data_IF_349708787004
#
_entry.id   IF_349708787004
#
_cell.length_a   1.000
_cell.length_b   1.000
_cell.length_c   1.000
_cell.angle_alpha   90.00
_cell.angle_beta   90.00
_cell.angle_gamma   90.00
#
_symmetry.space_group_name_H-M   'P 1'
#
loop_
_entity.id
_entity.type
_entity.pdbx_description
1 polymer ?
#
# COMPACT_ATOMS: atom_id res chain seq x y z
N UNK A 1 -58.14 8.37 -36.39
CA UNK A 1 -57.52 6.80 -36.29
C UNK A 1 -55.96 7.57 -36.78
N UNK A 2 -55.48 8.04 -36.08
CA UNK A 2 -53.77 8.42 -36.70
C UNK A 2 -53.34 8.49 -35.34
N UNK A 3 -53.67 9.01 -34.24
CA UNK A 3 -53.29 8.97 -32.94
C UNK A 3 -53.13 8.06 -31.99
N UNK A 4 -53.52 6.63 -32.58
CA UNK A 4 -53.08 5.32 -32.28
C UNK A 4 -52.22 4.52 -32.34
N UNK A 5 -51.46 5.00 -33.66
CA UNK A 5 -49.88 4.16 -33.90
C UNK A 5 -48.79 4.94 -33.26
N UNK A 6 -48.83 5.49 -32.40
CA UNK A 6 -47.54 6.15 -31.34
C UNK A 6 -47.42 5.44 -30.37
N UNK A 7 -48.41 4.97 -29.70
CA UNK A 7 -48.10 4.03 -28.25
C UNK A 7 -47.08 2.66 -28.52
N UNK A 8 -46.31 2.28 -29.61
CA UNK A 8 -45.60 0.90 -29.59
C UNK A 8 -44.44 1.23 -30.78
N UNK A 9 -44.15 2.73 -30.49
CA UNK A 9 -42.45 2.76 -31.16
C UNK A 9 -41.36 3.66 -30.19
N UNK A 10 -40.77 2.39 -29.26
CA UNK A 10 -39.76 2.56 -28.97
C UNK A 10 -39.28 3.56 -27.60
N UNK A 11 -39.58 2.35 -26.49
CA UNK A 11 -38.86 2.44 -25.21
C UNK A 11 -37.80 1.31 -25.90
N UNK A 12 -36.60 2.08 -26.54
CA UNK A 12 -35.14 1.70 -26.82
C UNK A 12 -34.91 1.80 -25.27
N UNK A 13 -34.72 1.28 -24.84
CA UNK A 13 -34.03 0.91 -23.51
C UNK A 13 -32.46 1.00 -24.24
N UNK A 14 -32.17 2.08 -23.75
CA UNK A 14 -30.79 2.85 -24.46
C UNK A 14 -29.97 2.00 -23.40
N UNK A 15 -29.90 1.17 -23.65
CA UNK A 15 -28.43 0.27 -23.04
C UNK A 15 -27.47 0.28 -23.96
N UNK A 16 -26.38 0.81 -23.36
CA UNK A 16 -25.16 1.09 -24.10
C UNK A 16 -24.81 0.07 -24.45
N UNK A 17 -24.48 0.26 -25.90
CA UNK A 17 -24.03 -1.29 -27.26
C UNK A 17 -22.51 -1.09 -27.00
N UNK A 18 -22.04 -1.11 -26.01
CA UNK A 18 -20.53 -1.10 -25.36
C UNK A 18 -20.41 -1.78 -23.48
N UNK A 19 -19.51 -2.81 -23.48
CA UNK A 19 -18.81 -3.36 -22.43
C UNK A 19 -17.18 -3.06 -22.15
N UNK A 20 -17.35 -2.94 -20.80
CA UNK A 20 -15.96 -2.72 -20.09
C UNK A 20 -15.30 -3.77 -19.89
N UNK A 21 -14.50 -4.73 -20.63
CA UNK A 21 -13.66 -5.65 -19.97
C UNK A 21 -12.08 -5.30 -18.96
N UNK A 22 -11.89 -5.54 -18.12
CA UNK A 22 -10.74 -5.59 -17.45
C UNK A 22 -10.21 -6.62 -16.73
N UNK A 23 -9.10 -6.29 -16.67
CA UNK A 23 -7.98 -7.63 -16.38
C UNK A 23 -6.75 -6.79 -15.39
N UNK A 24 -7.74 -6.34 -14.26
CA UNK A 24 -6.95 -5.20 -13.21
C UNK A 24 -5.58 -6.43 -13.11
N UNK A 25 -6.08 -8.06 -12.83
CA UNK A 25 -5.42 -8.69 -12.38
C UNK A 25 -3.91 -9.29 -13.10
N UNK A 26 -3.68 -9.22 -14.13
CA UNK A 26 -2.74 -9.51 -15.26
C UNK A 26 -1.98 -8.72 -15.07
N UNK A 27 -2.65 -7.36 -15.10
CA UNK A 27 -1.71 -5.80 -15.04
C UNK A 27 -1.23 -5.17 -13.85
N UNK A 28 -1.50 -6.08 -12.75
CA UNK A 28 -0.57 -6.37 -11.58
C UNK A 28 0.47 -7.13 -11.24
N UNK A 29 0.34 -8.40 -12.04
CA UNK A 29 1.35 -9.37 -12.31
C UNK A 29 2.63 -8.67 -13.46
N UNK A 30 2.01 -8.29 -14.32
CA UNK A 30 2.63 -7.87 -15.08
C UNK A 30 3.76 -6.32 -14.84
N UNK A 31 3.26 -5.24 -13.75
CA UNK A 31 3.87 -4.48 -13.33
C UNK A 31 5.12 -4.84 -12.11
N UNK A 32 4.42 -5.90 -11.51
CA UNK A 32 5.36 -6.81 -10.59
C UNK A 32 6.81 -7.23 -11.25
N UNK A 33 6.59 -7.91 -12.76
CA UNK A 33 7.60 -8.44 -13.35
C UNK A 33 8.71 -7.18 -13.75
N UNK A 34 7.76 -5.58 -13.96
CA UNK A 34 8.65 -4.50 -14.07
C UNK A 34 9.89 -4.27 -13.26
N UNK A 35 9.15 -4.22 -11.69
CA UNK A 35 10.42 -3.88 -10.67
C UNK A 35 11.00 -5.08 -10.10
N UNK A 36 11.10 -6.40 -10.92
CA UNK A 36 12.32 -7.57 -10.84
C UNK A 36 13.16 -7.23 -12.14
N UNK A 37 13.33 -6.22 -13.13
CA UNK A 37 13.84 -5.76 -14.21
C UNK A 37 14.43 -4.87 -14.29
N UNK A 38 15.83 -4.60 -13.23
CA UNK A 38 16.69 -3.50 -12.59
C UNK A 38 16.58 -2.04 -13.98
N UNK A 39 16.57 -2.54 -15.18
CA UNK A 39 17.12 -2.12 -16.64
C UNK A 39 15.81 -1.46 -16.63
N UNK A 40 14.83 -1.64 -16.23
CA UNK A 40 13.63 -0.70 -16.49
C UNK A 40 12.69 -0.20 -15.51
N UNK A 41 13.95 -0.04 -14.15
CA UNK A 41 13.58 1.22 -13.31
C UNK A 41 14.85 2.55 -13.44
N UNK A 42 14.31 3.13 -13.62
CA UNK A 42 15.13 4.74 -13.02
C UNK A 42 15.17 5.40 -12.12
N UNK A 43 14.96 4.51 -10.78
CA UNK A 43 15.17 4.81 -9.83
C UNK A 43 15.55 3.77 -8.96
N UNK A 44 16.33 3.88 -7.40
CA UNK A 44 17.35 3.14 -7.33
C UNK A 44 16.94 3.38 -5.71
N UNK A 45 16.69 2.59 -4.14
CA UNK A 45 16.29 3.47 -2.85
C UNK A 45 17.25 2.66 -2.13
N UNK A 46 18.41 2.89 -1.70
CA UNK A 46 19.27 2.34 -0.32
C UNK A 46 18.24 2.50 0.91
N UNK A 47 17.87 1.30 1.16
CA UNK A 47 17.15 1.58 2.62
C UNK A 47 17.78 1.13 3.66
N UNK A 48 17.42 1.75 4.77
CA UNK A 48 18.08 1.32 5.81
C UNK A 48 19.20 1.42 6.15
N UNK A 49 19.93 0.89 7.61
CA UNK A 49 21.16 1.03 7.93
C UNK A 49 21.95 -0.04 6.74
N UNK A 50 21.54 -0.96 6.69
CA UNK A 50 22.07 -2.20 5.54
C UNK A 50 22.32 -1.32 3.94
N UNK A 51 21.72 -0.53 3.53
CA UNK A 51 21.75 -0.12 2.44
C UNK A 51 21.01 -0.74 1.29
N UNK A 52 20.32 -1.47 1.63
CA UNK A 52 19.63 -2.58 0.80
C UNK A 52 18.78 -1.65 -0.70
N UNK A 53 19.37 -2.58 -1.92
CA UNK A 53 18.70 -1.96 -2.60
C UNK A 53 17.36 -2.22 -3.07
N UNK A 54 16.37 -0.97 -3.05
CA UNK A 54 14.69 -1.71 -4.09
C UNK A 54 14.69 -0.46 -5.36
N UNK A 55 14.10 -1.22 -6.36
CA UNK A 55 14.33 -0.84 -7.80
C UNK A 55 12.77 -0.09 -7.63
N UNK A 56 12.66 1.05 -8.04
CA UNK A 56 11.54 1.17 -8.69
C UNK A 56 11.47 2.31 -9.74
N UNK A 57 10.00 2.42 -10.19
CA UNK A 57 9.48 3.63 -11.81
C UNK A 57 9.65 4.70 -11.62
N UNK A 58 9.94 5.85 -11.01
CA UNK A 58 9.60 7.18 -10.74
C UNK A 58 8.21 7.41 -11.12
N UNK A 59 7.57 7.31 -12.73
CA UNK A 59 6.54 7.52 -13.06
C UNK A 59 5.38 6.78 -12.52
N UNK A 60 5.77 5.61 -12.28
CA UNK A 60 4.54 4.67 -11.53
C UNK A 60 4.33 5.51 -9.99
N UNK A 61 5.70 6.10 -8.71
CA UNK A 61 5.87 6.83 -8.03
C UNK A 61 4.73 8.04 -7.98
N UNK A 62 5.07 8.54 -8.78
CA UNK A 62 4.89 9.91 -9.10
C UNK A 62 3.26 9.81 -9.25
N UNK A 63 2.67 8.85 -10.05
CA UNK A 63 0.86 8.90 -10.22
C UNK A 63 0.11 8.22 -9.31
N UNK A 64 1.19 7.39 -8.42
CA UNK A 64 0.10 6.84 -7.18
C UNK A 64 0.68 6.58 -5.54
N UNK A 65 1.66 8.16 -5.61
CA UNK A 65 1.67 8.42 -4.38
C UNK A 65 2.09 9.72 -4.54
N UNK A 66 2.44 10.03 -3.40
CA UNK A 66 2.69 11.52 -2.92
C UNK A 66 4.39 11.93 -3.03
N UNK A 67 5.34 11.00 -3.70
CA UNK A 67 6.89 10.99 -3.66
C UNK A 67 7.39 11.73 -5.09
N UNK A 68 7.95 12.77 -4.63
CA UNK A 68 8.57 13.64 -5.30
C UNK A 68 9.69 13.59 -5.31
N UNK A 69 10.65 12.63 -6.51
CA UNK A 69 11.60 13.11 -6.49
C UNK A 69 12.62 14.11 -7.33
N UNK A 70 13.79 13.75 -7.73
CA UNK A 70 14.58 14.84 -8.08
C UNK A 70 14.01 14.36 -10.17
N UNK A 71 14.17 15.74 -10.63
CA UNK A 71 13.81 15.71 -11.99
C UNK A 71 14.77 15.22 -12.72
N UNK A 72 14.34 14.87 -14.07
CA UNK A 72 15.26 14.09 -15.55
C UNK A 72 15.22 12.74 -15.57
N UNK A 73 15.42 12.48 -16.56
CA UNK A 73 15.61 11.50 -17.15
C UNK A 73 16.87 10.32 -17.09
N UNK A 74 17.85 10.34 -15.92
CA UNK A 74 18.76 9.40 -15.89
C UNK A 74 18.55 8.84 -14.36
N UNK A 75 18.91 7.43 -14.45
CA UNK A 75 18.76 7.03 -13.12
C UNK A 75 19.20 7.17 -12.10
N UNK A 76 18.65 7.31 -11.08
CA UNK A 76 19.01 7.81 -9.65
C UNK A 76 19.23 7.00 -8.68
N UNK A 77 20.26 6.90 -7.95
CA UNK A 77 20.26 6.64 -6.31
C UNK A 77 19.79 7.72 -5.22
N UNK A 78 19.04 7.12 -4.73
CA UNK A 78 18.47 7.61 -3.67
C UNK A 78 18.60 6.97 -2.23
N UNK A 79 18.70 7.41 -1.09
CA UNK A 79 19.14 6.96 0.53
C UNK A 79 17.59 7.32 0.93
N UNK A 80 17.57 6.03 1.73
CA UNK A 80 15.59 5.86 2.73
C UNK A 80 16.28 5.38 4.08
N UNK A 81 16.12 6.64 5.33
CA UNK A 81 16.42 6.05 6.73
C UNK A 81 15.74 6.02 7.43
N UNK A 82 14.54 6.75 6.76
CA UNK A 82 13.10 6.41 7.87
C UNK A 82 12.25 4.61 7.83
N UNK A 83 12.79 4.48 6.87
CA UNK A 83 12.12 2.80 6.86
C UNK A 83 12.80 1.25 6.56
N UNK A 84 12.83 0.58 7.60
CA UNK A 84 13.25 -1.09 7.27
C UNK A 84 13.27 -1.29 5.94
N UNK A 85 14.41 -1.96 5.32
CA UNK A 85 14.22 -2.65 3.97
C UNK A 85 12.83 -3.11 3.83
N UNK A 86 12.29 -4.08 4.16
CA UNK A 86 11.18 -5.10 4.26
C UNK A 86 10.09 -3.69 4.22
N UNK A 87 10.09 -3.28 4.71
CA UNK A 87 8.77 -2.36 5.19
C UNK A 87 8.92 -1.22 3.55
N UNK A 88 10.08 -0.89 3.09
CA UNK A 88 10.23 -0.25 2.47
C UNK A 88 9.59 -1.37 1.05
N UNK A 89 10.70 -2.07 0.76
CA UNK A 89 10.20 -2.91 -0.43
C UNK A 89 8.64 -3.47 -0.56
N UNK A 90 7.70 -3.80 0.85
CA UNK A 90 6.25 -3.55 0.54
C UNK A 90 5.64 -2.40 0.04
N UNK A 91 5.89 -1.14 0.30
CA UNK A 91 5.33 -0.32 0.17
C UNK A 91 5.73 -0.46 -1.83
N UNK A 92 6.80 -0.53 -2.16
CA UNK A 92 7.26 -0.59 -3.39
C UNK A 92 6.10 -1.35 -4.51
N UNK A 93 6.49 -2.50 -3.63
CA UNK A 93 5.67 -3.39 -4.24
C UNK A 93 3.84 -3.01 -4.99
N UNK A 94 3.35 -2.48 -3.37
CA UNK A 94 1.98 -1.79 -3.43
C UNK A 94 1.83 -0.84 -4.27
N UNK A 95 3.18 0.14 -4.36
CA UNK A 95 3.05 1.26 -5.47
C UNK A 95 2.88 0.67 -7.02
N UNK A 96 3.95 -0.70 -7.01
CA UNK A 96 3.48 -0.91 -8.76
C UNK A 96 2.61 -1.77 -9.07
N UNK A 97 2.03 -2.19 -7.84
CA UNK A 97 1.25 -3.67 -8.51
C UNK A 97 -0.30 -3.24 -7.58
N UNK A 98 -0.08 -2.75 -6.58
CA UNK A 98 -1.96 -2.49 -6.29
C UNK A 98 -1.75 -3.39 -5.19
N UNK A 99 -1.23 -4.28 -4.71
CA UNK A 99 -1.36 -5.75 -4.04
C UNK A 99 0.10 -5.73 -2.97
N UNK A 100 0.03 -6.19 -2.06
CA UNK A 100 0.62 -6.39 -0.99
C UNK A 100 0.52 -7.28 0.39
N UNK A 101 1.00 -8.15 0.70
CA UNK A 101 0.87 -9.05 1.66
C UNK A 101 0.79 -8.86 2.95
N UNK A 102 -0.01 -8.19 3.73
CA UNK A 102 0.42 -7.43 5.39
C UNK A 102 0.92 -8.49 6.12
N UNK A 103 1.61 -8.33 6.98
CA UNK A 103 2.51 -9.04 8.49
C UNK A 103 2.37 -8.47 9.62
N UNK A 104 2.45 -9.28 10.34
CA UNK A 104 2.19 -8.17 12.00
C UNK A 104 4.01 -7.87 11.57
N UNK A 105 5.08 -8.10 11.61
CA UNK A 105 6.19 -8.11 11.38
C UNK A 105 6.28 -6.82 11.02
N UNK A 106 5.78 -6.03 9.70
CA UNK A 106 5.89 -4.80 8.94
C UNK A 106 5.13 -4.07 9.33
N UNK A 107 3.64 -4.40 9.74
CA UNK A 107 2.57 -3.87 9.38
C UNK A 107 2.53 -2.25 10.14
N UNK A 108 3.20 -2.15 11.19
CA UNK A 108 3.71 -0.76 11.91
C UNK A 108 4.04 0.20 10.88
N UNK A 109 5.18 -0.41 10.38
CA UNK A 109 6.32 0.22 9.54
C UNK A 109 5.44 0.81 8.11
N UNK A 110 4.43 -0.52 7.53
CA UNK A 110 3.64 -0.21 6.58
C UNK A 110 2.68 0.72 6.72
N UNK A 111 2.23 0.96 7.70
CA UNK A 111 0.87 1.51 8.02
C UNK A 111 1.51 3.56 7.97
N UNK A 112 3.24 3.58 8.72
CA UNK A 112 3.24 4.92 8.72
C UNK A 112 3.99 5.54 7.41
N UNK A 113 4.35 4.25 6.43
CA UNK A 113 4.88 4.48 5.19
C UNK A 113 3.78 4.63 4.17
N UNK A 114 2.76 4.28 4.44
CA UNK A 114 1.54 4.36 3.56
C UNK A 114 0.66 6.03 4.08
N UNK A 115 0.65 6.17 5.34
CA UNK A 115 0.55 7.68 5.61
C UNK A 115 1.57 8.67 4.91
N UNK A 116 2.65 8.56 5.36
CA UNK A 116 3.90 9.30 4.47
C UNK A 116 4.19 9.58 3.86
N UNK A 117 3.64 8.61 2.50
CA UNK A 117 3.82 8.59 1.01
C UNK A 117 2.39 9.03 0.41
N UNK A 118 1.41 8.92 1.05
CA UNK A 118 0.11 9.28 0.58
C UNK A 118 -1.02 8.22 0.09
N UNK A 119 -0.55 7.30 0.52
CA UNK A 119 -1.43 5.72 0.18
C UNK A 119 -2.32 5.44 0.58
N UNK A 120 -3.50 6.44 0.93
CA UNK A 120 -4.62 6.18 2.10
C UNK A 120 -5.70 4.47 1.95
N UNK A 121 -5.62 4.12 0.68
CA UNK A 121 -6.32 3.04 0.65
C UNK A 121 -5.30 1.66 1.32
N UNK A 122 -3.67 1.69 1.29
CA UNK A 122 -3.43 1.06 1.65
C UNK A 122 -2.76 0.79 3.46
N UNK A 123 -3.29 2.48 4.00
CA UNK A 123 -3.11 2.56 5.60
C UNK A 123 -4.61 2.32 5.80
N UNK A 124 -5.66 2.32 5.02
CA UNK A 124 -7.03 1.42 5.82
C UNK A 124 -6.73 -0.30 5.42
N UNK A 125 -6.38 -0.83 4.42
CA UNK A 125 -6.49 -1.64 4.54
C UNK A 125 -5.36 -2.50 5.86
N UNK A 126 -4.24 -1.63 6.17
CA UNK A 126 -3.33 -2.38 7.63
C UNK A 126 -4.23 -1.63 8.48
N UNK A 127 -4.82 -0.99 9.02
CA UNK A 127 -5.77 -0.51 9.75
C UNK A 127 -6.79 -1.59 9.81
N UNK A 128 -7.67 -2.27 8.93
CA UNK A 128 -8.75 -3.54 8.98
C UNK A 128 -7.64 -4.64 9.63
N UNK A 129 -6.30 -4.88 9.30
CA UNK A 129 -5.94 -5.81 9.46
C UNK A 129 -5.37 -6.06 10.76
N UNK A 130 -5.47 -5.11 11.89
CA UNK A 130 -4.89 -4.45 12.75
C UNK A 130 -5.42 -5.38 14.12
N UNK A 131 -6.97 -5.78 14.07
CA UNK A 131 -7.30 -6.51 14.38
C UNK A 131 -7.37 -7.51 14.88
N UNK A 132 -6.63 -8.75 13.58
CA UNK A 132 -5.99 -9.77 13.62
C UNK A 132 -4.69 -10.31 13.43
N UNK A 133 -4.07 -8.87 13.83
CA UNK A 133 -2.60 -8.58 14.17
C UNK A 133 -2.15 -8.28 15.85
N UNK A 134 -2.70 -8.19 16.45
CA UNK A 134 -2.89 -8.24 17.69
C UNK A 134 -2.89 -9.72 18.74
N UNK A 135 -1.97 -10.46 18.99
CA UNK A 135 -2.07 -11.58 19.88
C UNK A 135 -0.94 -11.78 20.59
N UNK A 136 -0.86 -12.76 21.52
CA UNK A 136 -0.04 -13.00 22.87
C UNK A 136 1.88 -13.13 21.97
N UNK A 137 1.56 -13.51 20.01
CA UNK A 137 2.58 -13.70 19.76
C UNK A 137 3.58 -13.24 18.95
N UNK A 138 2.61 -11.82 19.07
CA UNK A 138 2.86 -10.47 18.02
C UNK A 138 3.13 -9.56 18.55
N UNK A 139 2.72 -9.30 20.00
CA UNK A 139 2.67 -8.19 20.96
C UNK A 139 4.23 -7.77 21.34
N UNK A 140 4.76 -8.49 21.59
CA UNK A 140 6.53 -7.72 21.31
C UNK A 140 7.21 -7.72 20.15
N UNK A 141 6.42 -8.47 19.32
CA UNK A 141 7.24 -7.59 18.08
C UNK A 141 6.36 -6.20 17.37
N UNK A 142 5.78 -6.53 17.48
CA UNK A 142 4.38 -4.99 17.70
C UNK A 142 5.16 -3.73 18.01
N UNK A 143 5.51 -4.31 19.75
CA UNK A 143 6.14 -3.23 20.24
C UNK A 143 7.49 -2.84 20.22
N UNK A 144 8.20 -3.94 19.96
CA UNK A 144 9.41 -3.71 19.34
C UNK A 144 9.68 -2.62 18.01
N UNK A 145 8.71 -3.20 17.12
CA UNK A 145 8.32 -2.15 15.68
C UNK A 145 7.74 -0.38 16.31
N UNK A 146 7.17 -0.27 17.37
CA UNK A 146 6.79 0.79 17.56
C UNK A 146 8.35 1.72 18.03
N UNK A 147 9.29 1.09 18.60
CA UNK A 147 10.28 1.87 19.26
C UNK A 147 10.40 3.17 17.63
N UNK A 148 11.14 2.05 17.06
CA UNK A 148 11.56 2.70 15.45
C UNK A 148 10.70 3.67 15.25
N UNK A 149 9.38 3.78 15.13
CA UNK A 149 8.38 4.61 14.91
C UNK A 149 8.05 5.58 15.60
N UNK A 150 8.23 6.00 16.95
CA UNK A 150 7.38 6.46 17.81
C UNK A 150 6.85 7.87 17.47
N UNK A 151 7.74 8.31 16.62
CA UNK A 151 7.12 9.73 16.10
C UNK A 151 5.92 9.83 15.13
N UNK A 152 5.41 8.69 14.78
CA UNK A 152 4.40 8.66 13.52
C UNK A 152 3.21 8.83 14.60
N UNK A 153 2.21 9.25 14.07
CA UNK A 153 0.74 9.36 14.53
C UNK A 153 0.24 7.77 14.72
N UNK A 154 -0.11 7.27 13.88
CA UNK A 154 -0.12 5.75 13.83
C UNK A 154 0.82 4.98 14.90
N UNK A 155 1.97 5.13 15.11
CA UNK A 155 2.15 4.54 15.96
C UNK A 155 1.57 4.36 17.42
N UNK A 156 1.56 5.81 18.10
CA UNK A 156 0.98 5.99 19.21
C UNK A 156 -0.58 5.47 19.21
N UNK A 157 -1.59 5.35 18.52
CA UNK A 157 -2.77 4.96 18.02
C UNK A 157 -2.24 3.17 18.13
N UNK A 158 -1.63 2.45 17.56
CA UNK A 158 -1.39 1.54 17.37
C UNK A 158 -0.58 0.83 19.04
N UNK A 159 0.14 1.29 19.50
CA UNK A 159 0.43 1.12 21.07
C UNK A 159 -0.30 0.90 21.92
N UNK A 160 -1.56 2.18 21.98
CA UNK A 160 -2.29 2.27 22.62
C UNK A 160 -3.23 1.03 22.87
N UNK A 161 -3.57 0.08 21.74
CA UNK A 161 -4.58 -0.90 21.22
C UNK A 161 -3.48 -2.09 21.56
N UNK A 162 -2.33 -2.26 21.32
CA UNK A 162 -1.28 -3.12 22.51
C UNK A 162 -1.23 -3.23 23.62
N UNK A 163 -1.57 -2.08 24.49
CA UNK A 163 -1.15 -1.99 26.05
C UNK A 163 -2.79 -2.16 26.18
N UNK A 164 -3.67 -2.07 25.86
CA UNK A 164 -5.10 -2.43 25.69
C UNK A 164 -5.19 -3.79 26.18
N UNK A 165 -5.34 -4.95 25.19
CA UNK A 165 -4.89 -6.02 24.85
C UNK A 165 -3.99 -6.61 25.51
N UNK A 166 -2.76 -6.07 26.09
CA UNK A 166 -1.58 -6.82 27.74
C UNK A 166 -2.43 -6.15 28.96
N UNK A 167 -3.36 -5.36 28.96
CA UNK A 167 -4.11 -5.25 30.46
C UNK A 167 -5.67 -6.23 30.59
N UNK A 168 -5.97 -6.44 29.44
CA UNK A 168 -7.18 -7.63 29.63
C UNK A 168 -6.43 -8.68 29.70
N UNK A 169 -5.26 -9.28 29.02
CA UNK A 169 -5.00 -10.39 29.86
C UNK A 169 -4.33 -10.63 30.58
N UNK A 170 -3.14 -9.38 30.99
CA UNK A 170 -2.97 -9.68 32.72
C UNK A 170 -4.09 -9.77 33.51
N UNK A 171 -5.08 -9.43 33.47
CA UNK A 171 -6.62 -9.85 34.27
C UNK A 171 -7.12 -10.80 34.18
N UNK A 172 -7.04 -11.91 32.93
CA UNK A 172 -7.51 -12.94 32.72
C UNK A 172 -7.02 -14.23 34.25
N UNK A 173 -7.56 -14.47 34.58
CA UNK A 173 -6.82 -15.59 35.92
C UNK A 173 -6.31 -17.05 35.32
#
# INVERSE_FOLDING_TARGET
>A
MVEQAIAMAGTLCDEPDFSTFENKTGLAEDMKFLASMPELCDVTFLVGDTREPVCAVKAVLAARSRWVGPQGNVHQTLIVEEFEPDVFRQLIEYIHTGCVTLQPRTLLGLMNAADYYGLDELRKGCSGFVQCCINVDTVCALLASAERYIQYKCTKSMVQKVLEFVDEHERSP
#
